data_IF_987472589834
#
_entry.id   IF_987472589834
#
_cell.length_a   1.000
_cell.length_b   1.000
_cell.length_c   1.000
_cell.angle_alpha   90.00
_cell.angle_beta   90.00
_cell.angle_gamma   90.00
#
_symmetry.space_group_name_H-M   'P 1'
#
loop_
_entity.id
_entity.type
_entity.pdbx_description
1 polymer ?
#
# COMPACT_ATOMS: atom_id res chain seq x y z
N UNK A 1 6.10 -6.52 2.29
CA UNK A 1 4.81 -6.33 3.59
C UNK A 1 3.80 -5.67 3.60
N UNK A 2 3.96 -4.73 2.43
CA UNK A 2 2.53 -3.96 2.14
C UNK A 2 1.47 -4.86 0.98
N UNK A 3 2.26 -5.52 0.07
CA UNK A 3 1.90 -7.03 -1.08
C UNK A 3 1.15 -7.69 -0.46
N UNK A 4 1.84 -8.16 0.89
CA UNK A 4 1.19 -9.40 1.69
C UNK A 4 0.51 -8.99 1.94
N UNK A 5 0.36 -7.82 2.95
CA UNK A 5 -1.19 -7.16 3.75
C UNK A 5 -2.59 -7.08 2.79
N UNK A 6 -2.11 -6.67 1.18
CA UNK A 6 -3.16 -5.68 0.23
C UNK A 6 -2.38 -6.38 -1.11
N UNK A 7 -2.76 -7.29 -1.19
CA UNK A 7 -2.13 -8.13 -2.47
C UNK A 7 -3.00 -7.51 -4.08
N UNK A 8 -4.30 -7.19 -3.57
CA UNK A 8 -4.26 -6.17 -4.91
C UNK A 8 -4.72 -4.70 -4.98
N UNK A 9 -3.85 -3.85 -3.61
CA UNK A 9 -3.78 -2.85 -3.87
C UNK A 9 -2.31 -2.19 -3.88
N UNK A 10 -1.18 -3.32 -4.18
CA UNK A 10 0.46 -2.98 -3.90
C UNK A 10 0.98 -4.34 -4.31
N UNK A 11 1.79 -4.03 -5.68
CA UNK A 11 2.77 -5.00 -6.04
C UNK A 11 4.37 -4.41 -5.44
N UNK A 12 5.15 -5.64 -4.94
CA UNK A 12 6.49 -4.96 -5.21
C UNK A 12 7.23 -5.79 -6.31
N UNK A 13 8.26 -4.86 -7.03
CA UNK A 13 9.23 -5.20 -8.47
C UNK A 13 10.44 -6.11 -8.11
N UNK A 14 10.29 -6.42 -8.60
CA UNK A 14 12.20 -7.33 -8.67
C UNK A 14 13.30 -6.60 -8.00
N UNK A 15 13.17 -5.37 -8.29
CA UNK A 15 13.60 -4.13 -7.92
C UNK A 15 13.68 -3.44 -6.18
N UNK A 16 12.43 -4.07 -5.75
CA UNK A 16 12.34 -3.88 -4.62
C UNK A 16 11.54 -2.72 -4.23
N UNK A 17 10.74 -2.18 -5.67
CA UNK A 17 10.30 -0.97 -5.56
C UNK A 17 8.55 -1.56 -5.21
N UNK A 18 7.99 -0.13 -4.83
CA UNK A 18 6.21 -0.97 -4.45
C UNK A 18 5.50 -0.14 -5.29
N UNK A 19 4.99 -0.85 -6.25
CA UNK A 19 3.47 -0.10 -7.49
C UNK A 19 2.69 -0.32 -6.60
N UNK A 20 1.59 0.83 -7.08
CA UNK A 20 0.37 0.31 -6.91
C UNK A 20 -0.19 -0.01 -7.68
N UNK A 21 -1.58 -0.70 -7.14
CA UNK A 21 -2.25 -1.36 -8.62
C UNK A 21 -3.78 -0.66 -8.69
N UNK A 22 -4.01 0.05 -7.98
CA UNK A 22 -5.14 1.36 -8.29
C UNK A 22 -4.83 2.52 -8.11
N UNK A 23 -5.40 3.03 -8.79
CA UNK A 23 -5.32 5.05 -8.33
C UNK A 23 -6.02 5.57 -7.59
N UNK A 24 -7.24 5.05 -6.89
CA UNK A 24 -7.60 5.01 -5.69
C UNK A 24 -8.32 3.89 -4.96
N UNK A 25 -8.16 4.37 -3.24
CA UNK A 25 -8.50 3.31 -2.36
C UNK A 25 -10.31 3.29 -1.95
N UNK A 26 -10.45 2.43 -2.47
CA UNK A 26 -12.17 2.18 -1.83
C UNK A 26 -12.37 2.58 -0.60
N UNK A 27 -13.27 2.97 -0.14
CA UNK A 27 -13.92 2.71 1.19
C UNK A 27 -13.47 1.63 2.20
N UNK A 28 -13.96 0.48 1.76
CA UNK A 28 -13.51 -0.67 2.77
C UNK A 28 -11.97 -1.27 2.55
N UNK A 29 -11.56 -0.53 1.42
CA UNK A 29 -10.04 -0.77 1.58
C UNK A 29 -9.11 0.25 2.52
N UNK A 30 -9.20 1.57 2.85
CA UNK A 30 -8.83 2.07 3.94
C UNK A 30 -7.84 1.48 5.09
N UNK A 31 -8.80 0.84 5.54
CA UNK A 31 -8.11 0.00 7.03
C UNK A 31 -6.78 -0.86 6.46
N UNK A 32 -6.83 -1.29 5.74
CA UNK A 32 -5.53 -2.19 4.98
C UNK A 32 -4.87 -1.13 4.22
N UNK A 33 -4.79 -0.19 3.85
CA UNK A 33 -4.12 0.98 3.25
C UNK A 33 -3.33 1.51 4.43
N UNK A 34 -3.98 1.96 5.48
CA UNK A 34 -3.09 2.28 6.77
C UNK A 34 -2.62 1.22 7.19
N UNK A 35 -3.05 0.41 7.22
CA UNK A 35 -1.95 -0.46 8.20
C UNK A 35 -0.85 -1.15 7.51
N UNK A 36 -1.14 -0.75 6.16
CA UNK A 36 0.27 -0.89 4.98
C UNK A 36 0.82 0.08 5.43
N UNK A 37 0.74 1.32 5.55
CA UNK A 37 1.04 2.94 5.91
C UNK A 37 1.97 2.48 7.00
N UNK A 38 1.09 2.34 8.17
CA UNK A 38 1.41 1.69 9.67
C UNK A 38 2.90 1.07 9.39
N UNK A 39 2.85 0.08 8.97
CA UNK A 39 4.03 -1.30 8.84
C UNK A 39 4.99 -1.15 8.04
N UNK A 40 5.25 -0.74 7.18
CA UNK A 40 6.32 -0.14 6.01
C UNK A 40 6.93 0.42 7.04
N UNK A 41 8.40 -0.49 7.05
CA UNK A 41 9.70 -0.32 7.65
C UNK A 41 10.45 0.64 7.58
N UNK A 42 10.22 1.11 6.20
CA UNK A 42 10.99 2.32 5.64
C UNK A 42 10.38 3.75 4.98
N UNK A 43 9.40 3.52 5.49
CA UNK A 43 8.59 4.55 5.74
C UNK A 43 8.21 5.09 3.83
N UNK A 44 8.25 4.19 3.30
CA UNK A 44 8.53 4.35 1.31
C UNK A 44 6.61 4.19 1.09
N UNK A 45 5.79 4.53 2.15
CA UNK A 45 4.49 4.53 1.58
C UNK A 45 3.47 5.68 2.51
N UNK A 46 3.47 6.22 1.49
CA UNK A 46 2.37 7.55 2.11
C UNK A 46 0.70 7.28 1.13
N UNK A 47 -0.01 8.15 1.92
CA UNK A 47 -1.47 7.91 1.60
C UNK A 47 -1.94 9.78 1.92
N UNK A 48 -2.50 10.37 0.73
CA UNK A 48 -3.02 11.41 1.09
C UNK A 48 -4.53 11.22 1.29
N UNK A 49 -5.48 11.59 2.49
CA UNK A 49 -6.71 11.85 2.05
C UNK A 49 -7.25 13.43 1.67
N UNK A 50 -7.85 13.39 0.85
CA UNK A 50 -8.42 14.98 0.60
C UNK A 50 -9.73 15.30 1.44
#
# INVERSE_FOLDING_TARGET
MCEALAPALFRVGADGVVEPLVESVSPPDVEVVALAVDSCPVQALSWAAD
#
